data_IF_268743049564
#
_entry.id   IF_268743049564
#
_cell.length_a   1.000
_cell.length_b   1.000
_cell.length_c   1.000
_cell.angle_alpha   90.00
_cell.angle_beta   90.00
_cell.angle_gamma   90.00
#
_symmetry.space_group_name_H-M   'P 1'
#
loop_
_entity.id
_entity.type
_entity.pdbx_description
1 polymer ?
#
# COMPACT_ATOMS: atom_id res chain seq x y z
N UNK A 1 67.68 -14.71 102.07
CA UNK A 1 68.16 -15.20 100.83
C UNK A 1 67.04 -16.47 99.97
N UNK A 2 66.16 -15.92 99.20
CA UNK A 2 65.53 -16.41 98.62
C UNK A 2 65.45 -16.73 96.72
N UNK A 3 66.02 -17.09 96.17
CA UNK A 3 65.31 -17.01 95.16
C UNK A 3 64.40 -17.06 94.37
N UNK A 4 63.91 -16.58 93.40
CA UNK A 4 62.53 -16.74 92.56
C UNK A 4 62.86 -17.41 91.46
N UNK A 5 62.23 -17.96 90.97
CA UNK A 5 62.31 -18.62 89.56
C UNK A 5 61.19 -17.81 88.62
N UNK A 6 61.09 -17.30 87.51
CA UNK A 6 60.60 -16.58 86.31
C UNK A 6 60.33 -17.36 85.13
N UNK A 7 59.38 -17.65 85.23
CA UNK A 7 58.49 -18.41 84.23
C UNK A 7 58.22 -17.59 83.02
N UNK A 8 58.53 -18.03 82.03
CA UNK A 8 58.63 -17.61 80.85
C UNK A 8 57.17 -18.12 80.32
N UNK A 9 55.77 -17.28 79.85
CA UNK A 9 54.75 -18.13 79.46
C UNK A 9 55.28 -17.73 77.52
N UNK A 10 55.32 -18.67 76.88
CA UNK A 10 55.37 -19.17 75.41
C UNK A 10 53.97 -18.48 74.82
N UNK A 11 53.65 -17.32 74.72
CA UNK A 11 52.11 -17.18 73.96
C UNK A 11 52.29 -17.88 72.42
N UNK A 12 51.57 -19.46 72.12
CA UNK A 12 51.61 -19.53 70.86
C UNK A 12 50.11 -18.98 70.24
N UNK A 13 50.26 -18.45 69.33
CA UNK A 13 49.55 -17.32 68.49
C UNK A 13 49.24 -18.41 67.57
N UNK A 14 48.19 -19.24 67.34
CA UNK A 14 47.12 -19.81 66.70
C UNK A 14 46.51 -18.89 65.41
N UNK A 15 47.22 -19.06 64.12
CA UNK A 15 47.10 -18.75 62.75
C UNK A 15 45.92 -19.28 62.31
N UNK A 16 44.65 -19.11 62.32
CA UNK A 16 43.31 -19.52 61.48
C UNK A 16 43.37 -18.93 60.01
N UNK A 17 42.92 -20.28 59.65
CA UNK A 17 42.94 -20.24 58.22
C UNK A 17 41.83 -19.46 57.73
N UNK A 18 41.87 -17.87 57.16
CA UNK A 18 40.99 -17.56 56.69
C UNK A 18 40.37 -18.38 55.63
N UNK A 19 38.94 -18.97 56.00
CA UNK A 19 37.96 -19.38 54.60
C UNK A 19 37.77 -18.33 53.83
N UNK A 20 38.05 -18.52 52.49
CA UNK A 20 37.75 -17.83 51.35
C UNK A 20 36.77 -18.36 51.10
N UNK A 21 35.57 -17.36 51.11
CA UNK A 21 34.48 -17.54 50.95
C UNK A 21 33.84 -17.20 48.84
N UNK A 22 33.99 -18.47 48.57
CA UNK A 22 34.01 -18.57 46.92
C UNK A 22 32.71 -17.92 46.85
N UNK A 23 31.99 -16.56 46.72
CA UNK A 23 30.92 -15.96 46.18
C UNK A 23 30.31 -16.62 44.78
N UNK A 24 29.47 -17.53 44.54
CA UNK A 24 29.25 -18.45 43.51
C UNK A 24 27.90 -17.18 42.80
N UNK A 25 28.93 -17.01 41.84
CA UNK A 25 27.44 -15.94 41.04
C UNK A 25 26.53 -17.07 40.42
N UNK A 26 25.64 -16.59 40.77
CA UNK A 26 24.46 -17.96 39.36
C UNK A 26 23.89 -17.25 38.67
N UNK A 27 23.48 -17.64 37.26
CA UNK A 27 23.51 -16.41 36.08
C UNK A 27 22.50 -17.77 35.54
N UNK A 28 20.98 -17.15 35.54
CA UNK A 28 20.24 -17.67 34.56
C UNK A 28 19.69 -16.81 33.43
N UNK A 29 20.07 -17.47 32.44
CA UNK A 29 19.38 -17.32 30.75
C UNK A 29 18.28 -17.43 30.38
N UNK A 30 17.09 -16.96 30.38
CA UNK A 30 15.47 -16.90 29.97
C UNK A 30 15.51 -16.52 28.90
N UNK A 31 15.56 -17.38 27.35
CA UNK A 31 15.24 -16.73 26.19
C UNK A 31 13.47 -15.82 26.55
N UNK A 32 13.58 -14.63 25.99
CA UNK A 32 11.75 -14.74 25.42
C UNK A 32 12.30 -14.83 23.75
N UNK A 33 11.11 -15.72 23.11
CA UNK A 33 10.93 -15.36 21.94
C UNK A 33 9.45 -14.99 21.47
N UNK A 34 9.92 -14.40 20.15
CA UNK A 34 8.31 -14.01 19.79
C UNK A 34 8.49 -13.92 17.91
N UNK A 35 7.04 -14.41 17.13
CA UNK A 35 7.16 -14.10 15.66
C UNK A 35 6.13 -12.84 15.64
N UNK A 36 6.60 -12.41 14.16
CA UNK A 36 5.60 -11.98 13.84
C UNK A 36 5.26 -12.24 12.40
N UNK A 37 4.05 -12.15 11.96
CA UNK A 37 3.73 -12.88 10.74
C UNK A 37 3.76 -11.96 9.52
N UNK A 38 4.15 -12.25 8.34
CA UNK A 38 3.99 -11.72 6.95
C UNK A 38 2.37 -10.91 7.16
N UNK A 39 2.71 -10.07 6.84
CA UNK A 39 1.65 -9.57 6.95
C UNK A 39 0.84 -8.33 5.82
N UNK A 40 0.28 -7.98 5.06
CA UNK A 40 -0.11 -6.58 4.48
C UNK A 40 -1.86 -6.28 4.77
N UNK A 41 -2.15 -5.33 5.38
CA UNK A 41 -3.36 -5.01 5.23
C UNK A 41 -3.74 -3.51 4.95
N UNK A 42 -4.89 -3.13 4.41
CA UNK A 42 -5.16 -1.89 3.77
C UNK A 42 -6.75 -1.65 4.31
N UNK A 43 -6.78 -0.54 4.83
CA UNK A 43 -8.24 -0.07 5.20
C UNK A 43 -8.84 0.71 4.34
N UNK A 44 -10.20 0.87 4.48
CA UNK A 44 -11.12 1.43 3.47
C UNK A 44 -11.02 2.91 2.54
N UNK A 45 -11.35 2.91 1.83
CA UNK A 45 -10.54 4.33 0.60
C UNK A 45 -11.55 5.39 1.20
N UNK A 46 -10.84 6.60 1.42
CA UNK A 46 -11.46 7.78 1.49
C UNK A 46 -10.69 8.83 0.23
N UNK A 47 -11.72 9.57 -0.18
CA UNK A 47 -11.30 10.86 -0.79
C UNK A 47 -10.62 11.62 -0.05
N UNK A 48 -9.17 12.07 -1.19
CA UNK A 48 -8.43 12.86 -0.67
C UNK A 48 -8.79 14.44 -0.87
N UNK A 49 -9.17 15.65 0.25
CA UNK A 49 -9.51 16.66 0.01
C UNK A 49 -9.07 17.21 -1.25
N UNK A 50 -10.10 18.13 -1.46
CA UNK A 50 -9.83 19.10 -2.57
C UNK A 50 -9.43 18.24 -4.27
N UNK A 51 -9.41 17.10 -4.19
CA UNK A 51 -9.23 16.47 -4.82
C UNK A 51 -9.86 15.56 -6.37
N UNK A 52 -11.39 16.09 -6.33
CA UNK A 52 -12.26 16.06 -6.81
C UNK A 52 -12.58 16.84 -7.91
N UNK A 53 -12.76 16.50 -9.54
CA UNK A 53 -13.10 17.17 -10.95
C UNK A 53 -13.85 16.45 -11.00
N UNK A 54 -14.78 16.53 -11.20
CA UNK A 54 -16.44 15.94 -11.87
C UNK A 54 -16.35 14.88 -11.62
N UNK A 55 -16.28 14.25 -10.48
CA UNK A 55 -16.73 13.03 -9.57
C UNK A 55 -17.65 13.05 -8.74
N UNK A 56 -18.55 12.17 -8.54
CA UNK A 56 -19.76 13.02 -7.31
C UNK A 56 -19.32 12.29 -5.77
N UNK A 57 -18.34 11.46 -5.75
CA UNK A 57 -17.54 10.89 -4.20
C UNK A 57 -17.62 9.58 -4.47
N UNK A 58 -17.49 9.21 -3.67
CA UNK A 58 -17.31 7.59 -3.33
C UNK A 58 -18.13 6.69 -2.72
N UNK A 59 -18.96 6.02 -3.41
CA UNK A 59 -20.42 5.60 -2.92
C UNK A 59 -19.86 3.72 -2.73
N UNK A 60 -19.72 3.33 -1.58
CA UNK A 60 -18.87 2.27 -0.86
C UNK A 60 -17.63 2.38 -1.81
N UNK A 61 -17.44 1.43 -2.88
CA UNK A 61 -15.90 1.17 -3.26
C UNK A 61 -16.51 1.52 -4.80
N UNK A 62 -17.51 3.17 -5.26
CA UNK A 62 -17.85 3.11 -6.41
C UNK A 62 -17.85 4.43 -6.50
N UNK A 63 -16.95 4.72 -7.78
CA UNK A 63 -16.96 6.36 -8.24
C UNK A 63 -17.37 6.45 -9.69
N UNK A 64 -18.56 7.73 -9.19
CA UNK A 64 -19.37 7.77 -10.19
C UNK A 64 -19.41 9.61 -11.05
N UNK A 65 -18.99 9.11 -12.22
CA UNK A 65 -18.64 10.80 -12.72
C UNK A 65 -19.87 11.42 -13.41
N UNK A 66 -19.85 12.84 -12.64
CA UNK A 66 -21.24 13.84 -13.11
C UNK A 66 -21.62 13.76 -14.46
N UNK A 67 -21.04 14.48 -15.16
CA UNK A 67 -21.38 14.57 -16.23
C UNK A 67 -19.82 14.02 -17.05
N UNK A 68 -20.44 12.99 -17.70
CA UNK A 68 -19.49 12.54 -18.80
C UNK A 68 -19.27 12.83 -19.73
N UNK A 69 -20.09 13.70 -20.78
CA UNK A 69 -19.44 13.98 -21.73
C UNK A 69 -19.88 15.87 -22.09
N UNK A 70 -19.67 16.58 -23.13
CA UNK A 70 -19.93 17.87 -23.16
C UNK A 70 -21.22 17.93 -23.58
N UNK A 71 -22.37 18.29 -23.64
CA UNK A 71 -23.43 18.10 -24.06
C UNK A 71 -23.51 18.70 -25.85
N UNK A 72 -22.64 19.57 -25.93
CA UNK A 72 -22.77 20.15 -27.27
C UNK A 72 -21.45 19.61 -28.49
N UNK A 73 -20.26 18.68 -27.86
CA UNK A 73 -19.69 18.05 -28.63
C UNK A 73 -19.88 16.06 -28.47
N UNK A 74 -20.54 15.86 -27.47
CA UNK A 74 -20.43 14.69 -27.12
C UNK A 74 -18.81 13.79 -26.78
N UNK A 75 -17.84 14.62 -26.65
CA UNK A 75 -16.85 13.99 -26.28
C UNK A 75 -16.37 14.10 -24.63
N UNK A 76 -15.26 13.17 -24.76
CA UNK A 76 -15.60 12.91 -22.70
C UNK A 76 -15.27 14.51 -22.19
N UNK A 77 -15.51 14.45 -20.60
CA UNK A 77 -14.83 15.71 -19.76
C UNK A 77 -13.91 14.95 -19.43
N UNK A 78 -12.51 15.97 -18.78
CA UNK A 78 -12.23 15.74 -17.98
C UNK A 78 -12.62 15.18 -16.20
N UNK A 79 -12.31 14.37 -15.86
CA UNK A 79 -12.38 13.49 -14.74
C UNK A 79 -11.58 13.08 -13.75
N UNK A 80 -11.15 13.69 -12.30
CA UNK A 80 -9.82 12.91 -11.75
C UNK A 80 -10.67 12.86 -10.09
N UNK A 81 -10.17 12.04 -9.55
CA UNK A 81 -9.96 11.63 -8.00
C UNK A 81 -8.36 11.32 -7.10
N UNK A 82 -8.34 11.87 -5.82
CA UNK A 82 -6.90 10.68 -5.65
C UNK A 82 -7.93 10.27 -3.86
N UNK A 83 -7.32 9.16 -3.70
CA UNK A 83 -8.48 8.09 -2.85
C UNK A 83 -7.05 7.76 -2.40
N UNK A 84 -7.14 7.70 -0.75
CA UNK A 84 -6.23 7.48 0.13
C UNK A 84 -6.82 6.84 0.87
N UNK A 85 -5.93 5.66 1.25
CA UNK A 85 -5.89 4.38 1.96
C UNK A 85 -4.70 4.30 2.99
N UNK A 86 -4.95 3.92 4.70
CA UNK A 86 -4.39 3.69 5.53
C UNK A 86 -3.96 2.22 5.21
N UNK A 87 -2.46 2.00 4.79
CA UNK A 87 -2.25 0.81 4.72
C UNK A 87 -0.98 0.18 5.73
N UNK A 88 -0.65 -0.92 5.52
CA UNK A 88 0.84 -1.43 5.98
C UNK A 88 0.99 -2.80 5.56
N UNK A 89 2.42 -2.86 5.27
CA UNK A 89 2.98 -4.13 4.95
C UNK A 89 4.53 -4.07 6.01
N UNK A 90 4.36 -5.49 6.30
CA UNK A 90 5.67 -5.90 7.54
C UNK A 90 6.74 -6.45 7.08
N UNK A 91 7.13 -6.68 5.44
CA UNK A 91 7.81 -6.74 4.65
C UNK A 91 8.29 -6.80 3.16
N UNK A 92 8.78 -6.83 2.55
CA UNK A 92 8.99 -6.29 1.00
C UNK A 92 7.63 -7.52 0.33
N UNK A 93 7.33 -6.21 -0.41
CA UNK A 93 6.19 -6.66 -1.11
C UNK A 93 5.83 -6.54 -2.15
N UNK A 94 4.72 -6.60 -3.44
CA UNK A 94 4.55 -6.24 -5.07
C UNK A 94 3.17 -5.39 -4.42
N UNK A 95 2.92 -4.29 -5.14
CA UNK A 95 1.60 -3.51 -5.36
C UNK A 95 1.69 -3.64 -6.69
N UNK A 96 0.27 -4.17 -6.97
CA UNK A 96 -0.32 -5.14 -8.47
C UNK A 96 -1.73 -3.84 -8.18
N UNK A 97 -1.60 -3.10 -9.98
CA UNK A 97 -2.33 -2.59 -9.98
C UNK A 97 -3.38 -3.18 -11.23
N UNK A 98 -4.63 -3.53 -11.09
CA UNK A 98 -5.48 -4.54 -12.20
C UNK A 98 -6.64 -3.55 -12.78
N UNK A 99 -6.75 -3.52 -14.25
CA UNK A 99 -8.17 -2.62 -14.56
C UNK A 99 -8.82 -4.36 -15.50
N UNK A 100 -9.80 -4.41 -15.01
CA UNK A 100 -10.68 -5.53 -15.44
C UNK A 100 -11.28 -5.55 -17.08
N UNK A 101 -11.03 -4.41 -17.24
CA UNK A 101 -11.45 -4.19 -18.84
C UNK A 101 -10.58 -3.11 -19.61
N UNK A 102 -9.49 -3.12 -18.94
CA UNK A 102 -8.62 -1.66 -20.04
C UNK A 102 -8.89 -0.71 -20.42
N UNK A 103 -9.97 0.01 -19.50
CA UNK A 103 -10.37 1.39 -19.57
C UNK A 103 -11.98 1.34 -19.42
N UNK A 104 -12.76 2.41 -19.40
CA UNK A 104 -14.14 2.62 -19.69
C UNK A 104 -14.91 1.96 -20.71
N UNK A 105 -15.37 1.20 -20.81
CA UNK A 105 -16.31 0.46 -21.65
C UNK A 105 -17.81 0.20 -21.40
N UNK A 106 -18.87 0.34 -22.33
CA UNK A 106 -20.22 0.19 -22.30
C UNK A 106 -20.65 -1.12 -21.97
N UNK A 107 -21.44 -1.25 -20.98
CA UNK A 107 -22.10 -2.62 -20.05
C UNK A 107 -22.89 -3.93 -21.47
N UNK A 108 -23.35 -2.94 -22.12
CA UNK A 108 -24.60 -3.28 -23.16
C UNK A 108 -24.39 -3.29 -24.89
N UNK A 109 -23.15 -2.63 -24.86
CA UNK A 109 -22.60 -2.65 -26.72
C UNK A 109 -21.80 -3.80 -26.79
N UNK A 110 -22.56 -4.72 -28.40
CA UNK A 110 -21.93 -5.48 -28.97
C UNK A 110 -20.33 -4.66 -30.17
N UNK A 111 -19.36 -5.59 -30.56
CA UNK A 111 -18.59 -4.65 -31.17
C UNK A 111 -18.87 -4.61 -32.05
N UNK A 112 -19.76 -5.00 -33.04
CA UNK A 112 -19.92 -5.09 -33.91
C UNK A 112 -20.86 -3.57 -34.51
N UNK A 113 -21.84 -3.13 -33.47
CA UNK A 113 -22.56 -1.95 -33.79
C UNK A 113 -21.83 -0.42 -33.02
N UNK A 114 -20.59 -0.51 -34.20
CA UNK A 114 -19.54 0.96 -34.39
C UNK A 114 -19.59 1.83 -35.17
N UNK A 115 -20.28 2.61 -35.27
CA UNK A 115 -20.13 4.11 -36.50
C UNK A 115 -18.91 4.45 -36.48
N UNK A 116 -18.51 4.68 -37.21
CA UNK A 116 -17.49 5.43 -37.96
C UNK A 116 -17.34 6.99 -37.18
N UNK A 117 -16.10 7.31 -36.62
CA UNK A 117 -16.13 8.89 -35.96
C UNK A 117 -16.77 8.63 -34.60
N UNK A 118 -17.14 7.80 -34.02
CA UNK A 118 -17.40 7.65 -32.36
C UNK A 118 -16.87 6.93 -31.48
N UNK A 119 -16.13 7.41 -30.61
CA UNK A 119 -15.79 6.50 -29.61
C UNK A 119 -16.31 5.36 -28.74
N UNK A 120 -15.77 4.62 -28.14
CA UNK A 120 -16.76 3.30 -27.82
C UNK A 120 -16.00 3.06 -26.36
N UNK A 121 -14.91 2.99 -25.95
CA UNK A 121 -14.30 3.31 -24.98
C UNK A 121 -13.96 4.37 -24.05
N UNK A 122 -13.37 4.92 -23.07
CA UNK A 122 -12.21 5.76 -22.82
C UNK A 122 -11.47 5.28 -21.77
N UNK A 123 -10.17 5.95 -22.40
CA UNK A 123 -8.88 5.60 -21.09
C UNK A 123 -8.81 6.29 -20.08
N UNK A 124 -8.11 6.18 -19.13
CA UNK A 124 -7.48 6.81 -18.13
C UNK A 124 -6.60 5.65 -17.57
N UNK A 125 -5.54 6.72 -16.88
CA UNK A 125 -4.54 6.55 -15.75
C UNK A 125 -4.79 6.70 -14.67
N UNK A 126 -3.94 5.78 -14.29
CA UNK A 126 -3.89 5.58 -12.37
C UNK A 126 -2.56 5.69 -12.04
N UNK A 127 -2.36 6.64 -10.86
CA UNK A 127 -1.18 7.00 -10.60
C UNK A 127 -1.22 6.23 -9.11
N UNK A 128 -0.17 5.85 -8.57
CA UNK A 128 0.07 5.07 -7.61
C UNK A 128 1.28 5.92 -6.51
N UNK A 129 0.79 6.04 -5.45
CA UNK A 129 2.23 6.92 -4.53
C UNK A 129 1.78 5.71 -3.51
N UNK A 130 2.84 4.70 -2.79
CA UNK A 130 3.53 4.47 -1.42
C UNK A 130 4.62 3.52 -1.68
N UNK A 131 4.98 4.21 -0.06
CA UNK A 131 6.26 4.11 0.29
C UNK A 131 7.61 5.04 -0.82
N UNK A 132 8.08 4.48 -0.84
CA UNK A 132 9.44 5.04 -2.13
C UNK A 132 8.61 5.26 -3.42
N UNK A 133 7.71 4.18 -3.63
CA UNK A 133 6.84 4.02 -5.09
C UNK A 133 6.09 5.03 -5.79
N UNK A 134 6.38 5.36 -6.52
CA UNK A 134 5.16 6.53 -7.60
C UNK A 134 5.81 5.58 -9.29
N UNK A 135 4.53 5.61 -9.41
CA UNK A 135 3.90 4.45 -10.84
C UNK A 135 2.87 5.15 -11.54
N UNK A 136 2.59 4.84 -12.55
CA UNK A 136 1.93 5.66 -12.95
C UNK A 136 1.26 3.92 -14.01
N UNK A 137 0.04 3.27 -13.99
CA UNK A 137 -0.72 2.63 -15.00
C UNK A 137 -1.56 3.17 -15.78
N UNK A 138 -1.81 2.66 -16.90
CA UNK A 138 -2.35 3.43 -17.81
C UNK A 138 -3.57 2.32 -18.71
N UNK A 139 -4.46 2.59 -18.52
CA UNK A 139 -5.60 1.71 -19.28
C UNK A 139 -6.42 2.47 -20.35
N UNK A 140 -5.83 1.88 -21.74
CA UNK A 140 -5.47 2.70 -22.82
C UNK A 140 -6.72 2.14 -23.90
N UNK A 141 -7.91 1.99 -23.03
CA UNK A 141 -8.48 1.51 -23.95
C UNK A 141 -9.13 0.65 -25.88
N UNK A 142 -7.82 0.61 -25.87
CA UNK A 142 -7.65 -0.40 -26.98
C UNK A 142 -7.91 -1.81 -27.18
N UNK A 143 -8.60 -2.23 -26.03
CA UNK A 143 -8.41 -3.47 -26.35
C UNK A 143 -9.48 -4.10 -25.12
N UNK A 144 -10.46 -4.15 -24.98
CA UNK A 144 -11.21 -4.98 -24.08
C UNK A 144 -11.18 -6.18 -23.50
N UNK A 145 -9.73 -6.04 -22.66
CA UNK A 145 -9.13 -7.15 -21.72
C UNK A 145 -8.39 -6.81 -20.79
N UNK A 146 -8.54 -7.51 -19.60
CA UNK A 146 -7.38 -7.11 -17.94
C UNK A 146 -6.09 -6.65 -18.37
N UNK A 147 -6.24 -5.85 -17.93
CA UNK A 147 -4.79 -4.99 -17.73
C UNK A 147 -4.23 -4.78 -16.49
N UNK A 148 -2.63 -4.72 -16.24
CA UNK A 148 -2.33 -4.96 -14.63
C UNK A 148 -0.55 -4.44 -14.78
N UNK A 149 -0.64 -4.01 -13.81
CA UNK A 149 1.20 -3.81 -13.59
C UNK A 149 1.37 -4.30 -11.93
N UNK A 150 2.33 -4.69 -12.17
CA UNK A 150 3.08 -5.30 -11.24
C UNK A 150 4.54 -4.29 -10.62
N UNK A 151 4.61 -3.34 -9.47
CA UNK A 151 5.34 -2.60 -8.64
C UNK A 151 5.84 -3.28 -7.53
N UNK A 152 7.40 -3.79 -7.61
CA UNK A 152 8.07 -4.40 -6.53
C UNK A 152 8.32 -3.15 -5.63
N UNK A 153 8.17 -3.44 -4.31
CA UNK A 153 8.61 -2.50 -3.12
C UNK A 153 9.50 -3.48 -1.95
N UNK A 154 10.39 -2.69 -1.88
CA UNK A 154 11.67 -3.70 -1.42
C UNK A 154 11.86 -3.68 -0.14
N UNK A 155 10.73 -2.82 0.84
CA UNK A 155 10.66 -2.72 2.39
C UNK A 155 9.83 -2.81 2.91
N UNK A 156 9.57 -2.72 3.95
CA UNK A 156 8.48 -2.97 4.99
C UNK A 156 8.08 -1.33 4.69
N UNK A 157 6.55 -1.23 4.77
CA UNK A 157 5.82 0.48 4.69
C UNK A 157 4.89 0.38 5.49
N UNK A 158 4.69 1.36 5.92
CA UNK A 158 3.12 1.31 6.99
C UNK A 158 2.82 3.33 6.41
N UNK A 159 1.79 3.47 6.52
CA UNK A 159 0.87 4.76 6.16
C UNK A 159 0.11 5.16 4.94
N UNK A 160 -0.25 6.15 4.42
CA UNK A 160 -0.69 6.54 3.44
C UNK A 160 -0.72 6.18 1.96
N UNK A 161 -1.32 5.10 1.56
CA UNK A 161 -1.49 4.41 -0.11
C UNK A 161 -2.72 5.57 -0.41
N UNK A 162 -2.18 6.08 -2.01
CA UNK A 162 -2.54 6.80 -2.46
C UNK A 162 -2.63 6.14 -3.94
N UNK A 163 -3.94 6.68 -4.12
CA UNK A 163 -4.61 5.88 -5.86
C UNK A 163 -5.39 7.30 -6.71
N UNK A 164 -4.73 8.41 -7.47
CA UNK A 164 -5.30 9.28 -8.30
C UNK A 164 -5.52 8.52 -9.42
N UNK A 165 -7.04 8.81 -9.79
CA UNK A 165 -7.62 8.22 -11.33
C UNK A 165 -7.45 9.50 -12.04
N UNK A 166 -7.58 9.07 -13.33
CA UNK A 166 -7.59 10.46 -13.61
C UNK A 166 -8.24 10.28 -15.39
N UNK A 167 -8.99 11.06 -16.11
CA UNK A 167 -9.68 10.76 -17.55
C UNK A 167 -9.55 12.00 -17.68
N UNK A 168 -8.73 12.47 -19.04
CA UNK A 168 -8.71 13.59 -19.36
C UNK A 168 -9.28 14.17 -20.42
N UNK A 169 -9.05 15.73 -20.64
CA UNK A 169 -10.76 16.13 -21.85
C UNK A 169 -10.33 15.51 -22.89
N UNK A 170 -11.55 15.07 -23.69
CA UNK A 170 -12.08 14.61 -24.65
C UNK A 170 -11.00 13.44 -24.85
N UNK A 171 -10.81 12.55 -24.06
CA UNK A 171 -10.25 10.97 -23.96
C UNK A 171 -11.33 10.18 -24.68
N UNK A 172 -10.34 9.12 -25.61
CA UNK A 172 -11.37 8.33 -26.77
C UNK A 172 -10.20 7.13 -27.12
N UNK A 173 -11.06 5.89 -27.38
CA UNK A 173 -9.86 4.95 -27.47
C UNK A 173 -10.28 4.79 -29.70
N UNK A 174 -10.40 6.10 -30.34
CA UNK A 174 -9.98 6.38 -31.66
C UNK A 174 -9.26 8.03 -31.78
N UNK A 175 -10.47 8.55 -32.40
CA UNK A 175 -9.47 10.03 -32.32
C UNK A 175 -9.81 11.07 -30.93
N UNK A 176 -8.83 11.85 -30.63
CA UNK A 176 -9.09 12.90 -29.65
C UNK A 176 -10.00 13.77 -29.61
N UNK A 177 -11.37 13.87 -28.54
CA UNK A 177 -12.53 14.49 -28.72
C UNK A 177 -13.67 14.25 -29.74
N UNK A 178 -12.98 12.90 -30.28
CA UNK A 178 -14.13 11.76 -31.09
C UNK A 178 -15.60 11.90 -30.09
N UNK A 179 -16.73 12.02 -30.50
CA UNK A 179 -18.04 11.84 -29.64
C UNK A 179 -18.28 10.47 -29.40
N UNK A 180 -18.74 10.19 -28.18
CA UNK A 180 -19.01 9.43 -27.17
C UNK A 180 -19.98 9.03 -27.65
N UNK A 181 -20.34 7.28 -27.93
CA UNK A 181 -21.17 6.46 -28.23
C UNK A 181 -22.34 6.62 -26.87
N UNK A 182 -23.72 6.95 -26.94
CA UNK A 182 -24.51 6.22 -25.64
C UNK A 182 -24.07 5.24 -25.09
N UNK A 183 -24.21 5.17 -23.79
CA UNK A 183 -24.35 3.98 -23.00
C UNK A 183 -23.79 3.70 -21.33
N UNK A 184 -24.32 2.92 -20.85
CA UNK A 184 -23.46 3.22 -19.46
C UNK A 184 -21.79 2.53 -19.37
N UNK A 185 -21.10 3.10 -19.47
CA UNK A 185 -19.23 2.96 -19.15
C UNK A 185 -18.72 2.41 -17.79
N UNK A 186 -18.33 1.38 -18.15
CA UNK A 186 -17.63 0.79 -16.82
C UNK A 186 -16.65 0.18 -16.72
N UNK A 187 -15.59 0.10 -15.84
CA UNK A 187 -14.44 -0.60 -15.60
C UNK A 187 -14.45 -0.76 -13.98
N UNK A 188 -13.41 -1.52 -13.52
CA UNK A 188 -13.11 -2.02 -12.11
C UNK A 188 -11.78 -2.13 -12.46
N UNK A 189 -10.97 -1.36 -10.97
CA UNK A 189 -9.74 -1.20 -10.71
C UNK A 189 -9.22 -2.23 -9.96
N UNK A 190 -8.53 -3.18 -9.81
CA UNK A 190 -8.50 -3.43 -8.46
C UNK A 190 -6.91 -2.93 -7.85
N UNK A 191 -6.52 -3.05 -6.51
CA UNK A 191 -5.15 -3.04 -6.16
C UNK A 191 -5.18 -3.98 -5.03
N UNK A 192 -4.17 -4.76 -4.97
CA UNK A 192 -3.34 -5.59 -3.89
C UNK A 192 -2.07 -5.00 -3.46
N UNK A 193 -1.88 -5.62 -2.57
CA UNK A 193 -0.77 -5.84 -1.61
C UNK A 193 -0.59 -7.01 -1.42
N UNK A 194 0.54 -7.68 -2.15
CA UNK A 194 1.04 -9.40 -1.95
C UNK A 194 2.19 -9.56 -1.68
N UNK A 195 2.74 -10.74 -1.46
CA UNK A 195 3.98 -11.48 -1.04
C UNK A 195 4.74 -11.10 -2.61
N UNK A 196 6.18 -10.85 -2.21
CA UNK A 196 7.03 -11.29 -3.54
C UNK A 196 7.51 -12.74 -3.52
#
# INVERSE_FOLDING_TARGET
>A
MRTIPIFLLAALAGAAPALAQTTSSATRTLPVTGSVPQTCAMQQGKIAPGSLQNIAGLDGDTLRIIQFTDPATLAVRAASVTISFDAVCNFPHAVRIESQNNGLWPIDQRVSDRPAGFAYAVPYSARVNWGPVNAQFDANAKVRSQNQQVIAVNDAVAGEFRLRIEIEDGASNVENRAPLMAGNYVDTVRIFLEPR
#
